data_IF_912940328369
#
_entry.id   IF_912940328369
#
_cell.length_a   1.000
_cell.length_b   1.000
_cell.length_c   1.000
_cell.angle_alpha   90.00
_cell.angle_beta   90.00
_cell.angle_gamma   90.00
#
_symmetry.space_group_name_H-M   'P 1'
#
loop_
_entity.id
_entity.type
_entity.pdbx_description
1 polymer ?
#
# COMPACT_ATOMS: atom_id res chain seq x y z
N UNK A 1 44.45 13.18 19.50
CA UNK A 1 45.01 13.70 20.29
C UNK A 1 43.66 14.15 21.11
N UNK A 2 43.74 14.04 22.09
CA UNK A 2 42.54 14.40 23.19
C UNK A 2 41.44 14.86 23.14
N UNK A 3 40.06 14.28 23.36
CA UNK A 3 39.35 13.85 24.48
C UNK A 3 38.63 14.95 25.33
N UNK A 4 37.53 14.55 25.33
CA UNK A 4 36.49 14.62 26.51
C UNK A 4 36.08 16.19 26.38
N UNK A 5 34.85 16.07 26.78
CA UNK A 5 33.86 16.53 28.19
C UNK A 5 32.40 16.00 28.00
N UNK A 6 32.06 15.03 28.86
CA UNK A 6 30.39 14.70 29.33
C UNK A 6 29.91 16.35 30.24
N UNK A 7 28.87 16.24 30.26
CA UNK A 7 28.16 16.88 31.50
C UNK A 7 27.01 16.51 31.70
N UNK A 8 26.30 15.67 33.04
CA UNK A 8 25.01 15.09 33.16
C UNK A 8 24.52 16.27 33.74
N UNK A 9 23.06 16.34 33.66
CA UNK A 9 22.45 16.86 34.88
C UNK A 9 21.11 16.30 34.52
N UNK A 10 20.64 15.91 36.10
CA UNK A 10 19.73 15.37 36.26
C UNK A 10 19.06 16.68 37.15
N UNK A 11 17.91 16.55 36.88
CA UNK A 11 16.58 17.22 37.94
C UNK A 11 15.48 16.66 38.23
N UNK A 12 15.80 15.74 39.53
CA UNK A 12 13.98 15.50 40.27
C UNK A 12 13.41 17.04 40.78
N UNK A 13 12.34 16.55 40.53
CA UNK A 13 10.92 17.25 41.36
C UNK A 13 9.95 16.49 42.11
N UNK A 14 9.75 16.07 43.29
CA UNK A 14 9.15 15.26 44.21
C UNK A 14 7.98 16.05 43.89
N UNK A 15 6.47 15.32 44.31
CA UNK A 15 5.29 14.79 44.99
C UNK A 15 4.56 16.25 45.84
N UNK A 16 3.54 16.22 45.47
CA UNK A 16 2.56 16.93 46.71
C UNK A 16 1.38 16.41 46.91
N UNK A 17 0.75 15.42 47.48
CA UNK A 17 -0.49 14.96 48.24
C UNK A 17 -1.20 16.45 48.62
N UNK A 18 -2.34 16.10 48.17
CA UNK A 18 -3.54 16.78 48.96
C UNK A 18 -4.85 16.42 48.88
N UNK A 19 -5.07 15.54 49.52
CA UNK A 19 -6.43 15.05 50.21
C UNK A 19 -7.61 16.38 50.72
N UNK A 20 -9.15 16.14 50.52
CA UNK A 20 -9.76 16.02 51.55
C UNK A 20 -11.12 16.74 50.92
N UNK A 21 -11.88 16.10 50.75
CA UNK A 21 -13.23 15.31 52.08
C UNK A 21 -14.07 16.39 52.01
N UNK A 22 -15.65 15.62 51.98
CA UNK A 22 -16.51 16.34 52.61
C UNK A 22 -18.31 15.70 52.13
N UNK A 23 -18.55 14.76 52.58
CA UNK A 23 -20.01 14.28 52.51
C UNK A 23 -21.04 15.15 52.71
N UNK A 24 -22.34 14.82 52.54
CA UNK A 24 -23.87 14.96 52.85
C UNK A 24 -24.93 14.42 51.95
N UNK A 25 -25.75 13.30 52.07
CA UNK A 25 -26.72 13.07 52.57
C UNK A 25 -28.23 13.33 52.15
N UNK A 26 -28.83 12.99 51.59
CA UNK A 26 -30.73 12.21 51.83
C UNK A 26 -31.34 12.85 51.65
N UNK A 27 -32.56 12.24 50.95
CA UNK A 27 -33.69 12.03 51.39
C UNK A 27 -34.84 13.06 50.18
N UNK A 28 -36.31 12.70 49.65
CA UNK A 28 -36.86 11.66 50.07
C UNK A 28 -38.02 11.48 48.84
N UNK A 29 -38.18 10.39 48.93
CA UNK A 29 -39.62 10.08 48.08
C UNK A 29 -40.96 10.55 48.82
N UNK A 30 -42.06 10.63 48.30
CA UNK A 30 -43.18 9.47 47.61
C UNK A 30 -43.75 9.92 46.45
N UNK A 31 -44.63 8.72 45.93
CA UNK A 31 -45.77 8.22 45.83
C UNK A 31 -46.59 8.58 44.50
N UNK A 32 -47.09 7.36 43.81
CA UNK A 32 -48.01 6.74 43.37
C UNK A 32 -48.93 7.38 41.73
N UNK A 33 -49.13 6.50 41.17
CA UNK A 33 -50.06 6.81 40.21
C UNK A 33 -49.96 5.69 39.00
N UNK A 34 -50.24 4.42 39.21
CA UNK A 34 -50.26 3.52 37.92
C UNK A 34 -51.24 3.66 37.22
N UNK A 35 -51.06 2.69 35.43
CA UNK A 35 -51.96 1.85 34.85
C UNK A 35 -51.49 0.96 33.84
N UNK A 36 -51.44 -0.06 33.72
CA UNK A 36 -51.99 -0.63 32.21
C UNK A 36 -50.20 -1.34 31.58
N UNK A 37 -50.60 -2.19 31.82
CA UNK A 37 -49.44 -3.67 31.24
C UNK A 37 -50.13 -3.66 30.26
N UNK A 38 -48.75 -3.59 29.19
CA UNK A 38 -48.66 -4.11 27.80
C UNK A 38 -47.36 -4.67 27.62
N UNK A 39 -47.99 -6.63 27.38
CA UNK A 39 -47.00 -7.19 27.35
C UNK A 39 -45.87 -6.99 25.86
N UNK A 40 -44.75 -6.47 26.20
CA UNK A 40 -43.90 -6.43 25.46
C UNK A 40 -42.57 -7.48 25.50
N UNK A 41 -42.33 -8.46 24.73
CA UNK A 41 -41.32 -9.43 24.58
C UNK A 41 -40.26 -8.97 24.88
N UNK A 42 -39.28 -9.55 26.20
CA UNK A 42 -38.04 -9.14 26.53
C UNK A 42 -36.88 -9.68 25.43
N UNK A 43 -36.48 -8.84 24.85
CA UNK A 43 -35.43 -9.28 23.80
C UNK A 43 -34.41 -9.69 25.33
N UNK A 44 -33.79 -10.19 25.11
CA UNK A 44 -32.39 -11.31 25.55
C UNK A 44 -31.30 -10.35 26.09
N UNK A 45 -30.87 -10.45 27.21
CA UNK A 45 -29.97 -9.53 27.41
C UNK A 45 -28.62 -9.73 26.87
N UNK A 46 -28.33 -8.68 26.30
CA UNK A 46 -26.97 -8.74 25.68
C UNK A 46 -26.37 -8.90 26.39
N UNK A 47 -24.86 -9.97 26.38
CA UNK A 47 -23.97 -10.25 27.09
C UNK A 47 -23.55 -9.64 27.88
N UNK A 48 -23.01 -8.82 29.26
CA UNK A 48 -22.34 -8.03 29.06
C UNK A 48 -20.94 -7.83 28.53
N UNK A 49 -20.23 -6.75 27.88
CA UNK A 49 -19.05 -6.73 27.60
C UNK A 49 -18.11 -7.98 28.56
N UNK A 50 -17.21 -8.57 27.63
CA UNK A 50 -16.23 -8.93 28.93
C UNK A 50 -15.33 -7.87 29.72
N UNK A 51 -14.98 -8.19 30.71
CA UNK A 51 -14.03 -7.04 31.20
C UNK A 51 -12.81 -7.38 30.49
N UNK A 52 -12.40 -6.43 29.31
CA UNK A 52 -11.17 -6.31 28.80
C UNK A 52 -10.30 -5.43 29.07
N UNK A 53 -10.51 -4.77 30.39
CA UNK A 53 -9.87 -3.16 31.42
C UNK A 53 -8.52 -4.00 31.16
N UNK A 54 -7.32 -3.49 30.77
CA UNK A 54 -6.25 -4.12 30.70
C UNK A 54 -4.88 -5.27 29.67
N UNK A 55 -6.37 -5.21 28.33
CA UNK A 55 -5.20 -5.75 27.08
C UNK A 55 -5.06 -4.40 26.26
N UNK A 56 -4.15 -4.97 25.79
CA UNK A 56 -3.63 -3.99 24.45
C UNK A 56 -2.88 -4.48 23.53
N UNK A 57 -3.68 -4.46 22.33
CA UNK A 57 -3.23 -4.84 21.20
C UNK A 57 -1.92 -4.03 20.71
N UNK A 58 -0.62 -4.29 20.10
CA UNK A 58 0.21 -3.78 19.40
C UNK A 58 -0.35 -4.17 17.88
N UNK A 59 0.00 -3.13 17.34
CA UNK A 59 -0.72 -2.72 15.72
C UNK A 59 0.85 -2.37 14.91
N UNK A 60 1.09 -3.01 14.12
CA UNK A 60 1.95 -2.25 12.82
C UNK A 60 1.75 -1.90 11.66
N UNK A 61 2.30 -0.86 11.18
CA UNK A 61 1.91 -0.13 10.18
C UNK A 61 3.33 0.59 9.63
N UNK A 62 3.29 0.49 8.32
CA UNK A 62 4.41 1.32 7.49
C UNK A 62 4.11 2.90 7.22
N UNK A 63 3.38 3.34 7.10
CA UNK A 63 2.27 4.63 6.20
C UNK A 63 1.78 5.50 7.40
N UNK A 64 2.83 6.43 7.71
CA UNK A 64 1.89 7.42 8.72
C UNK A 64 0.75 8.00 8.25
N UNK A 65 0.99 8.77 6.84
CA UNK A 65 -0.10 9.16 6.42
C UNK A 65 -1.34 8.51 6.26
N UNK A 66 -1.60 7.09 6.85
CA UNK A 66 -2.83 6.69 6.42
C UNK A 66 -2.91 6.34 8.52
N UNK A 67 -2.20 6.71 9.39
CA UNK A 67 -2.42 6.91 10.92
C UNK A 67 -3.48 7.06 11.47
N UNK A 68 -3.71 8.47 10.83
CA UNK A 68 -5.16 8.93 11.47
C UNK A 68 -6.20 8.56 11.50
N UNK A 69 -6.65 7.94 10.00
CA UNK A 69 -7.98 7.15 9.87
C UNK A 69 -7.70 5.84 10.32
N UNK A 70 -6.49 5.03 10.40
CA UNK A 70 -6.72 3.86 11.24
C UNK A 70 -7.15 3.94 12.42
N UNK A 71 -6.51 5.09 12.76
CA UNK A 71 -6.94 5.30 14.82
C UNK A 71 -7.71 5.65 15.21
N UNK A 72 -9.05 6.29 13.89
CA UNK A 72 -10.10 6.74 13.98
C UNK A 72 -11.31 5.74 14.23
N UNK A 73 -10.67 4.69 13.46
CA UNK A 73 -11.42 3.07 13.69
C UNK A 73 -11.20 2.20 14.60
N UNK A 74 -9.98 2.04 14.98
CA UNK A 74 -9.25 1.44 16.00
C UNK A 74 -9.90 1.85 17.49
N UNK A 75 -9.94 3.39 17.59
CA UNK A 75 -10.36 4.28 19.08
C UNK A 75 -11.93 3.85 18.94
N UNK A 76 -13.04 3.68 17.95
CA UNK A 76 -14.42 3.79 18.03
C UNK A 76 -14.13 1.60 18.44
N UNK A 77 -13.75 0.73 17.79
CA UNK A 77 -13.31 -0.46 18.38
C UNK A 77 -13.04 -0.29 19.57
N UNK A 78 -12.06 0.24 20.08
CA UNK A 78 -11.17 0.24 21.67
C UNK A 78 -12.62 0.58 22.51
N UNK A 79 -13.25 1.44 22.10
CA UNK A 79 -14.33 1.95 23.05
C UNK A 79 -15.66 1.36 22.83
N UNK A 80 -15.93 0.36 21.92
CA UNK A 80 -16.65 -0.84 22.40
C UNK A 80 -16.17 -1.75 23.02
N UNK A 81 -15.05 -2.36 23.01
CA UNK A 81 -14.80 -3.67 23.51
C UNK A 81 -13.52 -3.14 24.81
N UNK A 82 -13.40 -2.22 25.36
CA UNK A 82 -12.41 -1.88 26.46
C UNK A 82 -11.26 -2.70 26.30
N UNK A 83 -10.66 -2.76 25.11
CA UNK A 83 -9.41 -3.14 24.35
C UNK A 83 -8.58 -2.03 24.15
N UNK A 84 -7.50 -1.63 24.04
CA UNK A 84 -6.40 -0.68 23.88
C UNK A 84 -5.93 -1.28 22.24
N UNK A 85 -5.88 -0.01 21.69
CA UNK A 85 -5.16 -0.47 20.46
C UNK A 85 -3.67 0.47 20.69
N UNK A 86 -2.49 -0.09 20.32
CA UNK A 86 -1.70 0.60 20.30
C UNK A 86 -1.13 0.70 18.45
N UNK A 87 -0.76 1.51 17.74
CA UNK A 87 -0.68 1.77 16.42
C UNK A 87 1.14 2.16 16.27
N UNK A 88 1.81 1.00 15.98
CA UNK A 88 3.41 1.80 15.48
C UNK A 88 3.27 1.72 14.34
N UNK A 89 4.62 3.21 13.32
CA UNK A 89 4.66 3.11 12.39
C UNK A 89 5.88 2.99 12.41
N UNK A 90 6.45 2.30 11.20
CA UNK A 90 7.79 1.52 10.94
C UNK A 90 8.41 1.87 9.51
N UNK A 91 9.27 2.15 9.05
CA UNK A 91 9.85 2.75 7.83
C UNK A 91 9.56 1.68 7.09
N UNK A 92 9.07 1.38 5.96
CA UNK A 92 9.10 -0.15 5.03
C UNK A 92 10.28 -1.01 5.15
N UNK A 93 11.46 -0.79 5.23
CA UNK A 93 12.94 -1.54 5.66
C UNK A 93 12.85 -1.68 6.64
N UNK A 94 13.10 -1.17 7.60
CA UNK A 94 12.87 -1.41 9.34
C UNK A 94 11.98 -2.54 9.49
N UNK A 95 10.47 -1.95 8.90
CA UNK A 95 8.97 -3.08 9.23
C UNK A 95 9.66 -4.35 9.22
N UNK A 96 10.47 -4.84 7.89
CA UNK A 96 10.50 -6.04 7.68
C UNK A 96 11.43 -7.03 8.30
N UNK A 97 12.22 -5.81 8.67
CA UNK A 97 13.72 -6.41 9.69
C UNK A 97 13.20 -6.71 11.07
N UNK A 98 12.17 -6.06 12.04
CA UNK A 98 11.51 -6.16 12.89
C UNK A 98 10.51 -7.46 12.84
N UNK A 99 9.95 -7.23 11.54
CA UNK A 99 8.98 -8.73 12.02
C UNK A 99 9.57 -9.87 11.76
N UNK A 100 10.51 -9.46 10.79
CA UNK A 100 11.33 -10.99 10.67
C UNK A 100 11.89 -11.32 12.32
N UNK A 101 12.61 -10.80 12.68
CA UNK A 101 13.17 -10.78 14.22
C UNK A 101 12.57 -10.96 15.34
N UNK A 102 11.14 -10.12 15.39
CA UNK A 102 9.94 -11.18 15.91
C UNK A 102 9.45 -12.26 15.57
N UNK A 103 9.28 -12.65 14.41
CA UNK A 103 8.85 -14.34 14.13
C UNK A 103 10.08 -15.33 14.63
N UNK A 104 11.03 -14.63 14.16
CA UNK A 104 12.54 -15.81 15.00
C UNK A 104 12.52 -15.87 16.39
N UNK A 105 12.16 -14.63 17.17
CA UNK A 105 12.01 -14.34 18.32
C UNK A 105 10.63 -14.39 19.34
N UNK A 106 9.65 -14.95 18.81
CA UNK A 106 8.27 -14.96 19.36
C UNK A 106 7.90 -13.83 19.50
N UNK A 107 8.15 -13.05 19.65
CA UNK A 107 7.67 -11.44 20.37
C UNK A 107 6.98 -10.72 18.56
N UNK A 108 5.99 -11.06 17.65
CA UNK A 108 5.35 -10.80 17.07
C UNK A 108 3.97 -9.71 17.35
N UNK A 109 4.42 -8.18 16.53
CA UNK A 109 2.76 -7.61 17.22
C UNK A 109 1.53 -8.27 16.74
N UNK A 110 0.55 -8.30 17.20
CA UNK A 110 -0.40 -9.33 17.51
C UNK A 110 -1.54 -8.55 15.94
N UNK A 111 -1.24 -7.76 15.85
CA UNK A 111 -1.92 -7.20 14.09
C UNK A 111 -1.16 -6.09 13.27
N UNK A 112 -0.51 -6.52 12.28
CA UNK A 112 0.10 -6.10 11.31
C UNK A 112 -0.20 -6.14 9.71
N UNK A 113 0.25 -4.97 9.07
CA UNK A 113 0.33 -5.20 7.66
C UNK A 113 0.79 -6.45 6.93
N UNK A 114 -0.02 -7.28 6.34
CA UNK A 114 1.26 -8.29 5.33
C UNK A 114 1.15 -7.75 3.71
N UNK A 115 1.98 -7.51 2.69
CA UNK A 115 2.69 -7.50 1.51
C UNK A 115 2.62 -8.98 0.95
N UNK A 116 2.23 -9.02 -0.26
CA UNK A 116 2.45 -10.07 -1.46
C UNK A 116 3.61 -10.75 -1.18
N UNK A 117 4.95 -9.77 -1.01
CA UNK A 117 6.10 -10.18 -1.34
C UNK A 117 6.44 -11.31 -0.45
N UNK A 118 5.98 -11.07 0.77
CA UNK A 118 6.27 -11.66 2.08
C UNK A 118 5.06 -12.78 2.71
N UNK A 119 4.24 -12.68 1.91
CA UNK A 119 2.45 -13.41 2.43
C UNK A 119 2.99 -15.28 2.40
N UNK A 120 3.76 -15.18 1.04
CA UNK A 120 4.11 -16.91 1.08
C UNK A 120 4.77 -17.63 2.54
N UNK A 121 5.78 -16.66 2.37
CA UNK A 121 7.59 -16.83 3.31
C UNK A 121 6.51 -17.15 4.71
N UNK A 122 5.57 -16.25 5.20
CA UNK A 122 4.72 -16.42 6.84
C UNK A 122 3.74 -17.26 6.34
N UNK A 123 3.28 -17.11 5.59
CA UNK A 123 1.90 -18.77 5.24
C UNK A 123 2.61 -19.84 5.63
N UNK A 124 3.39 -20.30 4.95
CA UNK A 124 4.44 -21.35 4.62
C UNK A 124 5.23 -21.71 5.99
N UNK A 125 5.50 -20.72 6.52
CA UNK A 125 6.23 -20.75 8.12
C UNK A 125 4.94 -21.01 9.46
N UNK A 126 3.85 -20.86 9.05
CA UNK A 126 2.95 -21.22 10.14
C UNK A 126 3.29 -20.07 11.25
N UNK A 127 3.58 -18.71 10.84
CA UNK A 127 3.68 -17.43 11.46
C UNK A 127 2.43 -16.58 11.55
N UNK A 128 1.47 -16.70 10.93
CA UNK A 128 -0.09 -16.39 10.69
C UNK A 128 -1.03 -17.30 10.73
N UNK A 129 -1.86 -16.02 12.19
CA UNK A 129 -2.95 -16.73 12.62
C UNK A 129 -4.14 -17.66 11.03
N UNK A 130 -4.72 -18.13 11.38
CA UNK A 130 -5.60 -18.98 10.30
C UNK A 130 -6.85 -18.29 10.69
N UNK A 131 -7.12 -17.93 10.18
CA UNK A 131 -8.39 -16.87 10.04
C UNK A 131 -9.67 -17.77 9.80
N UNK A 132 -9.74 -19.06 9.34
CA UNK A 132 -10.87 -19.61 9.03
C UNK A 132 -11.90 -19.86 9.76
N UNK A 133 -11.82 -20.38 11.22
CA UNK A 133 -12.96 -20.58 12.33
C UNK A 133 -13.62 -19.33 12.62
N UNK A 134 -12.78 -18.05 12.53
CA UNK A 134 -12.82 -16.84 12.89
C UNK A 134 -14.14 -16.26 12.11
N UNK A 135 -13.88 -16.38 10.28
CA UNK A 135 -14.98 -15.89 9.31
C UNK A 135 -15.72 -16.75 9.18
N UNK A 136 -16.02 -17.86 9.57
CA UNK A 136 -17.05 -18.82 9.42
C UNK A 136 -18.15 -18.29 10.30
N UNK A 137 -17.83 -17.45 11.55
CA UNK A 137 -18.38 -17.27 12.95
C UNK A 137 -18.92 -15.49 12.97
N UNK A 138 -18.28 -14.80 11.54
CA UNK A 138 -18.55 -13.33 11.33
C UNK A 138 -19.29 -13.25 10.40
N UNK A 139 -20.27 -12.52 10.72
CA UNK A 139 -21.40 -12.46 9.54
C UNK A 139 -20.99 -11.36 9.01
N UNK A 140 -20.16 -10.45 9.82
CA UNK A 140 -19.50 -8.91 8.83
C UNK A 140 -18.87 -9.15 8.24
N UNK A 141 -17.97 -10.11 7.86
CA UNK A 141 -17.08 -10.90 6.78
C UNK A 141 -17.15 -12.10 5.82
N UNK A 142 -17.65 -11.36 4.18
CA UNK A 142 -18.02 -12.35 3.19
C UNK A 142 -16.77 -12.11 2.30
N UNK A 143 -16.08 -13.15 2.06
CA UNK A 143 -14.74 -12.40 1.41
C UNK A 143 -15.46 -12.53 -0.10
N UNK A 144 -16.82 -13.13 -0.66
CA UNK A 144 -17.26 -12.78 -1.77
C UNK A 144 -17.31 -11.63 -2.63
N UNK A 145 -17.67 -10.55 -1.44
CA UNK A 145 -17.65 -8.96 -1.27
C UNK A 145 -16.18 -8.47 -1.48
N UNK A 146 -14.87 -9.48 -1.59
CA UNK A 146 -13.94 -8.53 -1.55
C UNK A 146 -13.41 -8.88 -2.97
N UNK A 147 -12.36 -8.20 -4.05
CA UNK A 147 -11.90 -8.17 -4.86
C UNK A 147 -11.01 -9.96 -4.52
N UNK A 148 -11.49 -10.91 -6.10
CA UNK A 148 -11.13 -12.25 -5.92
C UNK A 148 -9.51 -12.60 -5.88
N UNK A 149 -8.53 -11.89 -6.17
CA UNK A 149 -7.53 -11.34 -6.71
C UNK A 149 -6.77 -11.26 -5.66
N UNK A 150 -7.30 -10.12 -4.76
CA UNK A 150 -6.81 -9.11 -3.50
C UNK A 150 -6.75 -10.55 -2.24
N UNK A 151 -8.08 -11.46 -1.97
CA UNK A 151 -8.15 -12.48 -1.04
C UNK A 151 -7.30 -13.69 -1.34
N UNK A 152 -6.82 -14.14 -2.82
CA UNK A 152 -6.16 -15.33 -3.15
C UNK A 152 -4.91 -15.04 -2.31
N UNK A 153 -3.78 -13.67 -2.35
CA UNK A 153 -2.28 -13.26 -2.08
C UNK A 153 -2.71 -13.48 -0.46
N UNK A 154 -3.50 -13.96 -0.07
CA UNK A 154 -3.65 -14.55 1.61
C UNK A 154 -3.90 -15.36 1.94
N UNK A 155 -4.56 -16.42 0.73
CA UNK A 155 -5.00 -18.15 1.00
C UNK A 155 -3.84 -18.55 0.64
N UNK A 156 -3.90 -20.25 1.19
CA UNK A 156 -2.77 -21.05 1.26
C UNK A 156 -3.26 -22.01 1.80
N UNK A 157 -3.52 -23.14 0.86
CA UNK A 157 -4.03 -24.34 1.01
C UNK A 157 -5.46 -24.66 1.55
N UNK A 158 -6.52 -23.68 1.02
CA UNK A 158 -7.34 -22.97 1.65
C UNK A 158 -7.72 -22.95 3.00
N UNK A 159 -6.51 -22.08 3.29
CA UNK A 159 -6.78 -21.21 4.88
C UNK A 159 -6.59 -19.77 4.48
N UNK A 160 -7.23 -18.65 5.28
CA UNK A 160 -7.24 -17.28 5.06
C UNK A 160 -6.17 -17.09 5.95
N UNK A 161 -5.38 -16.08 5.84
CA UNK A 161 -4.31 -15.71 6.94
C UNK A 161 -4.44 -14.45 6.58
N UNK A 162 -4.97 -13.74 6.01
CA UNK A 162 -5.10 -12.54 6.37
C UNK A 162 -6.39 -12.04 5.67
N UNK A 163 -7.20 -11.01 6.08
CA UNK A 163 -8.44 -10.35 5.56
C UNK A 163 -7.55 -9.12 4.59
N UNK A 164 -8.26 -8.96 3.16
CA UNK A 164 -8.11 -7.80 2.56
C UNK A 164 -8.13 -6.28 3.21
N UNK A 165 -7.04 -5.36 3.32
CA UNK A 165 -7.19 -4.34 3.65
C UNK A 165 -7.79 -3.25 2.79
N UNK A 166 -6.97 -3.11 1.58
CA UNK A 166 -7.44 -2.46 0.34
C UNK A 166 -6.48 -3.03 -0.85
N UNK A 167 -6.96 -2.36 -1.82
CA UNK A 167 -6.47 -2.48 -3.18
C UNK A 167 -5.87 -1.02 -3.66
N UNK A 168 -4.60 -1.50 -5.16
CA UNK A 168 -4.42 -0.53 -5.79
C UNK A 168 -4.47 -0.54 -6.92
N UNK A 169 -4.41 0.41 -7.84
CA UNK A 169 -3.79 0.45 -9.22
C UNK A 169 -2.46 1.51 -9.60
N UNK A 170 -1.95 1.61 -10.42
CA UNK A 170 -1.22 2.67 -11.06
C UNK A 170 -1.79 3.41 -12.12
N UNK A 171 -1.25 5.03 -11.51
CA UNK A 171 -2.17 5.97 -12.86
C UNK A 171 -0.51 7.38 -12.81
N UNK A 172 -0.22 7.99 -13.86
CA UNK A 172 0.05 9.07 -13.52
C UNK A 172 0.11 10.40 -13.04
N UNK A 173 1.05 10.18 -12.49
CA UNK A 173 0.82 12.32 -11.41
C UNK A 173 1.85 12.53 -12.27
N UNK A 174 1.46 13.70 -12.74
CA UNK A 174 2.01 15.15 -13.29
C UNK A 174 1.71 16.38 -12.56
N UNK A 175 2.88 17.33 -12.93
CA UNK A 175 2.84 19.14 -12.39
C UNK A 175 2.70 19.65 -13.30
N UNK A 176 1.34 20.47 -13.12
CA UNK A 176 0.50 21.38 -14.14
C UNK A 176 1.52 22.51 -14.70
N UNK A 177 2.58 22.66 -13.49
CA UNK A 177 3.42 24.08 -13.36
C UNK A 177 4.50 23.71 -14.28
N UNK A 178 4.83 22.56 -14.49
CA UNK A 178 6.14 22.37 -15.22
C UNK A 178 5.66 22.21 -16.63
N UNK A 179 4.30 22.01 -17.08
CA UNK A 179 3.50 21.60 -18.54
C UNK A 179 3.39 22.65 -18.38
N UNK A 180 3.02 23.66 -17.94
CA UNK A 180 2.86 25.23 -18.57
C UNK A 180 4.09 25.64 -18.44
N UNK A 181 4.91 26.00 -17.98
CA UNK A 181 6.22 26.12 -17.70
C UNK A 181 7.26 26.23 -19.44
N UNK A 182 6.96 24.73 -19.48
CA UNK A 182 7.98 24.33 -20.90
C UNK A 182 6.64 23.97 -22.09
N UNK A 183 5.66 24.08 -22.16
CA UNK A 183 4.77 24.57 -23.11
C UNK A 183 4.30 22.76 -23.43
N UNK A 184 4.36 21.98 -22.99
CA UNK A 184 3.76 20.31 -22.99
C UNK A 184 2.30 20.31 -22.75
N UNK A 185 1.46 19.98 -23.53
CA UNK A 185 0.29 19.47 -23.27
C UNK A 185 -0.04 18.46 -22.33
N UNK A 186 -1.12 18.58 -21.42
CA UNK A 186 -1.53 17.81 -20.47
C UNK A 186 -1.79 16.58 -21.07
N UNK A 187 -1.72 15.40 -19.84
CA UNK A 187 -2.00 13.90 -20.65
C UNK A 187 -3.61 13.92 -20.79
N UNK A 188 -3.50 12.74 -21.45
CA UNK A 188 -4.77 12.49 -21.84
C UNK A 188 -5.22 10.94 -21.49
N UNK A 189 -6.44 10.30 -22.02
CA UNK A 189 -7.04 9.02 -21.69
C UNK A 189 -6.22 8.78 -23.17
N UNK A 190 -6.12 9.24 -24.08
CA UNK A 190 -4.93 8.50 -25.32
C UNK A 190 -3.88 8.29 -25.57
N UNK A 191 -3.35 8.77 -24.08
CA UNK A 191 -1.75 8.64 -24.30
C UNK A 191 -0.67 7.75 -24.39
N UNK A 192 -0.21 6.91 -25.18
CA UNK A 192 0.75 5.78 -25.07
C UNK A 192 2.17 6.24 -24.40
N UNK A 193 3.00 5.24 -24.14
CA UNK A 193 4.01 4.82 -23.96
C UNK A 193 5.09 6.12 -24.35
N UNK A 194 4.48 5.91 -25.96
CA UNK A 194 5.54 7.02 -26.95
C UNK A 194 4.81 8.72 -26.46
N UNK A 195 3.68 8.97 -26.29
CA UNK A 195 3.01 10.16 -26.04
C UNK A 195 3.75 10.14 -24.45
N UNK A 196 3.88 9.51 -23.75
CA UNK A 196 4.46 9.69 -22.34
C UNK A 196 6.28 10.23 -22.50
N UNK A 197 7.08 8.81 -23.28
CA UNK A 197 8.31 9.21 -23.36
C UNK A 197 8.47 10.85 -24.26
N UNK A 198 7.80 11.15 -25.17
CA UNK A 198 7.91 12.17 -26.01
C UNK A 198 8.01 14.00 -25.35
N UNK A 199 6.81 13.39 -24.11
CA UNK A 199 6.37 14.76 -23.34
C UNK A 199 7.38 14.72 -22.57
N UNK A 200 8.13 13.83 -21.87
CA UNK A 200 9.19 13.91 -20.75
C UNK A 200 10.42 13.87 -21.73
N UNK A 201 10.66 13.73 -22.99
CA UNK A 201 11.78 14.55 -23.42
C UNK A 201 11.72 16.00 -23.98
N UNK A 202 10.51 16.56 -23.96
CA UNK A 202 10.44 17.76 -24.17
C UNK A 202 10.46 18.88 -23.10
N UNK A 203 10.05 17.95 -22.00
CA UNK A 203 10.48 18.92 -20.72
C UNK A 203 12.06 18.59 -19.92
N UNK A 204 12.19 17.56 -20.20
CA UNK A 204 14.11 17.29 -20.24
C UNK A 204 14.47 18.81 -20.92
N UNK A 205 14.32 18.50 -22.00
CA UNK A 205 15.04 19.33 -23.15
C UNK A 205 15.00 20.87 -22.60
N UNK A 206 13.64 20.98 -22.85
CA UNK A 206 13.38 22.71 -22.07
C UNK A 206 13.69 22.90 -21.02
N UNK A 207 13.67 21.87 -20.04
CA UNK A 207 14.19 22.45 -18.59
C UNK A 207 15.68 22.11 -18.12
N UNK A 208 16.50 21.63 -19.06
CA UNK A 208 17.87 21.23 -18.48
C UNK A 208 18.73 22.37 -17.92
N UNK A 209 18.31 24.10 -18.28
CA UNK A 209 18.67 24.73 -17.69
C UNK A 209 18.65 24.74 -16.13
N UNK A 210 17.35 24.47 -15.85
CA UNK A 210 16.93 24.71 -14.44
C UNK A 210 17.13 23.13 -13.61
N UNK A 211 17.77 22.35 -14.22
CA UNK A 211 17.91 20.93 -13.25
C UNK A 211 16.43 20.11 -13.09
N UNK A 212 15.45 20.49 -14.59
CA UNK A 212 14.19 19.93 -14.62
C UNK A 212 14.24 18.27 -15.68
N UNK A 213 13.95 16.95 -14.67
CA UNK A 213 13.98 16.18 -15.52
C UNK A 213 12.42 15.61 -15.87
N UNK A 214 12.31 15.22 -17.36
CA UNK A 214 10.93 14.83 -17.90
C UNK A 214 9.96 13.74 -16.83
N UNK A 215 10.82 12.68 -16.03
CA UNK A 215 10.16 11.52 -16.03
C UNK A 215 11.56 11.26 -14.48
N UNK A 216 10.88 10.43 -13.35
CA UNK A 216 11.69 9.64 -12.72
C UNK A 216 10.75 8.48 -12.52
N UNK A 217 11.57 7.49 -12.26
CA UNK A 217 10.89 5.83 -11.60
C UNK A 217 11.59 5.43 -10.46
N UNK A 218 10.66 4.59 -9.54
CA UNK A 218 11.40 3.92 -8.74
C UNK A 218 12.63 2.82 -9.25
N UNK A 219 13.50 2.63 -9.38
CA UNK A 219 14.32 1.94 -10.07
C UNK A 219 14.37 0.32 -9.12
N UNK A 220 14.05 0.41 -7.73
CA UNK A 220 14.25 -0.58 -6.96
C UNK A 220 12.71 -1.48 -6.81
N UNK A 221 11.70 -1.17 -7.09
CA UNK A 221 9.97 -1.33 -7.16
C UNK A 221 9.54 -1.37 -8.35
N UNK A 222 9.37 -2.42 -9.09
CA UNK A 222 8.75 -2.44 -9.86
C UNK A 222 6.81 -2.39 -10.35
N UNK A 223 6.24 -1.97 -9.33
CA UNK A 223 4.95 -1.93 -9.17
C UNK A 223 4.53 -0.58 -9.79
N UNK A 224 4.95 0.36 -9.30
CA UNK A 224 4.77 1.74 -9.68
C UNK A 224 5.44 2.29 -10.87
N UNK A 225 6.26 1.58 -11.55
CA UNK A 225 7.09 1.65 -12.79
C UNK A 225 7.09 0.74 -13.72
N UNK A 226 8.33 -0.18 -13.52
CA UNK A 226 8.54 -1.38 -15.06
C UNK A 226 7.79 -1.96 -15.46
N UNK A 227 7.26 -2.75 -14.29
CA UNK A 227 6.23 -4.05 -14.42
C UNK A 227 5.54 -3.77 -15.30
N UNK A 228 4.56 -2.83 -15.16
CA UNK A 228 3.30 -1.82 -15.95
C UNK A 228 3.74 -2.27 -17.51
N UNK A 229 5.14 -1.35 -17.83
CA UNK A 229 5.33 -1.70 -19.34
C UNK A 229 5.42 -3.01 -19.32
N UNK A 230 6.54 -4.09 -18.81
CA UNK A 230 6.47 -5.34 -19.33
C UNK A 230 5.03 -6.02 -19.65
N UNK A 231 4.41 -6.05 -18.77
CA UNK A 231 2.71 -6.97 -19.04
C UNK A 231 2.34 -5.74 -20.03
N UNK A 232 2.31 -4.48 -20.69
CA UNK A 232 1.64 -3.80 -21.61
C UNK A 232 2.09 -4.39 -22.79
N UNK A 233 3.45 -4.39 -23.12
CA UNK A 233 4.26 -5.18 -24.19
C UNK A 233 3.97 -6.58 -24.31
N UNK A 234 3.33 -7.01 -23.30
CA UNK A 234 2.67 -8.78 -23.47
C UNK A 234 4.07 -9.43 -23.15
N UNK A 235 4.71 -8.75 -21.83
CA UNK A 235 5.77 -9.84 -21.68
C UNK A 235 5.31 -10.02 -20.18
N UNK A 236 6.28 -11.00 -19.39
CA UNK A 236 6.20 -11.42 -17.91
C UNK A 236 7.13 -11.08 -16.80
N UNK A 237 7.07 -10.91 -15.72
CA UNK A 237 8.23 -10.83 -14.98
C UNK A 237 8.44 -12.49 -14.53
N UNK A 238 7.36 -13.08 -14.21
CA UNK A 238 6.90 -14.79 -14.20
C UNK A 238 6.33 -15.48 -14.79
N UNK A 239 6.00 -16.67 -14.91
CA UNK A 239 5.30 -17.31 -15.54
C UNK A 239 4.10 -17.84 -14.41
N UNK A 240 2.94 -18.11 -15.12
CA UNK A 240 1.45 -18.21 -14.38
C UNK A 240 1.67 -19.56 -13.74
N UNK A 241 2.58 -20.36 -13.51
CA UNK A 241 3.00 -21.52 -12.59
C UNK A 241 3.48 -20.65 -11.85
N UNK A 242 4.39 -19.61 -11.52
CA UNK A 242 5.42 -19.33 -10.59
C UNK A 242 6.36 -20.05 -10.66
N UNK A 243 7.14 -21.00 -11.55
CA UNK A 243 8.40 -21.38 -11.59
C UNK A 243 9.00 -21.12 -12.45
N UNK A 244 9.02 -20.42 -13.44
CA UNK A 244 10.14 -19.97 -14.39
C UNK A 244 9.97 -18.66 -14.30
N UNK A 245 11.14 -17.42 -14.65
CA UNK A 245 11.25 -16.59 -14.75
C UNK A 245 10.94 -16.21 -16.22
N UNK A 246 10.24 -15.09 -16.34
CA UNK A 246 9.76 -14.41 -17.60
C UNK A 246 10.84 -12.99 -17.88
N UNK A 247 11.96 -13.21 -17.43
CA UNK A 247 12.88 -11.79 -17.41
C UNK A 247 13.65 -11.97 -18.95
N UNK A 248 13.95 -13.26 -19.96
CA UNK A 248 14.21 -13.85 -20.76
C UNK A 248 13.33 -13.57 -22.12
N UNK A 249 11.70 -13.72 -21.45
CA UNK A 249 11.25 -14.00 -22.89
C UNK A 249 10.88 -12.59 -23.70
N UNK A 250 11.00 -12.64 -24.70
CA UNK A 250 11.37 -11.47 -26.08
C UNK A 250 10.51 -10.35 -25.76
N UNK A 251 9.11 -10.29 -25.40
CA UNK A 251 8.38 -9.55 -25.10
C UNK A 251 8.63 -8.51 -24.24
N UNK A 252 9.62 -9.20 -22.89
CA UNK A 252 10.01 -8.53 -21.73
C UNK A 252 11.45 -7.59 -21.85
N UNK A 253 12.17 -8.49 -23.10
CA UNK A 253 13.48 -7.55 -23.16
C UNK A 253 12.86 -6.80 -23.76
N UNK A 254 11.79 -6.65 -24.98
CA UNK A 254 12.01 -5.42 -26.45
C UNK A 254 10.97 -4.59 -24.88
N UNK A 255 9.91 -4.64 -23.77
CA UNK A 255 9.27 -3.68 -23.38
C UNK A 255 11.13 -2.88 -22.53
N UNK A 256 11.74 -3.71 -21.93
CA UNK A 256 13.17 -3.41 -20.82
C UNK A 256 13.82 -2.39 -21.74
N UNK A 257 14.03 -2.83 -23.07
CA UNK A 257 15.06 -2.02 -24.32
C UNK A 257 14.69 -0.83 -24.81
N UNK A 258 13.13 -0.86 -24.23
CA UNK A 258 11.85 0.55 -25.01
C UNK A 258 12.44 2.13 -24.03
N UNK A 259 12.46 0.96 -22.76
CA UNK A 259 12.11 2.01 -21.79
C UNK A 259 13.45 2.19 -21.75
N UNK A 260 14.62 1.67 -21.92
CA UNK A 260 15.71 2.25 -21.55
C UNK A 260 16.68 3.40 -22.84
N UNK A 261 15.99 2.66 -23.68
CA UNK A 261 16.08 3.79 -24.98
C UNK A 261 15.59 4.87 -25.34
N UNK A 262 14.03 5.10 -24.19
CA UNK A 262 13.33 5.93 -25.03
C UNK A 262 13.09 7.26 -23.43
N UNK A 263 12.77 6.39 -22.19
CA UNK A 263 12.61 7.06 -20.63
C UNK A 263 13.58 7.64 -19.83
N UNK A 264 14.84 6.56 -20.03
CA UNK A 264 16.06 6.65 -19.13
C UNK A 264 16.31 8.22 -19.50
N UNK A 265 16.45 8.30 -21.03
CA UNK A 265 17.71 9.78 -20.94
C UNK A 265 16.79 10.91 -20.30
N UNK A 266 15.26 10.86 -20.52
CA UNK A 266 14.59 12.18 -19.35
C UNK A 266 14.71 12.02 -18.06
N UNK A 267 14.88 10.91 -17.46
CA UNK A 267 15.17 10.40 -15.78
C UNK A 267 16.61 11.37 -15.13
N UNK A 268 16.61 11.34 -14.33
CA UNK A 268 18.03 11.69 -13.47
C UNK A 268 18.33 10.02 -13.70
N UNK A 269 19.91 10.61 -13.46
CA UNK A 269 20.96 9.67 -13.23
C UNK A 269 20.78 8.79 -11.84
N UNK A 270 21.05 7.10 -12.48
CA UNK A 270 20.73 6.41 -11.73
C UNK A 270 21.04 6.52 -10.18
N UNK A 271 22.09 7.06 -9.72
CA UNK A 271 23.15 7.17 -8.13
C UNK A 271 21.67 8.44 -7.50
N UNK A 272 21.59 9.71 -8.70
CA UNK A 272 20.66 10.67 -8.15
C UNK A 272 19.19 9.48 -7.42
N UNK A 273 18.62 8.47 -8.38
CA UNK A 273 17.09 7.92 -7.99
C UNK A 273 17.88 6.86 -7.29
N UNK A 274 18.69 6.54 -6.94
CA UNK A 274 19.21 5.70 -5.94
C UNK A 274 19.10 6.29 -4.50
N UNK A 275 19.96 7.38 -4.25
CA UNK A 275 20.08 8.33 -3.42
C UNK A 275 18.79 9.21 -2.81
N UNK A 276 18.00 9.01 -3.44
CA UNK A 276 16.93 10.36 -3.30
C UNK A 276 15.33 9.66 -4.16
N UNK A 277 14.48 8.71 -3.65
CA UNK A 277 13.20 9.21 -3.51
C UNK A 277 12.73 9.97 -4.90
N UNK A 278 12.53 9.36 -5.96
CA UNK A 278 11.30 10.13 -7.09
C UNK A 278 10.17 10.71 -6.71
N UNK A 279 9.60 10.26 -5.73
CA UNK A 279 8.37 11.13 -4.90
C UNK A 279 8.82 12.34 -4.34
N UNK A 280 10.06 11.99 -3.92
CA UNK A 280 10.41 13.83 -3.15
C UNK A 280 11.29 14.60 -4.24
N UNK A 281 11.50 13.98 -5.24
CA UNK A 281 11.76 14.75 -6.41
C UNK A 281 10.78 15.26 -7.33
N UNK A 282 9.75 14.73 -7.47
CA UNK A 282 8.63 15.10 -7.63
C UNK A 282 8.03 16.72 -6.92
N UNK A 283 7.83 16.15 -6.12
CA UNK A 283 7.56 17.37 -5.05
C UNK A 283 8.00 18.16 -4.67
N UNK A 284 9.31 18.44 -4.82
CA UNK A 284 10.32 19.54 -5.33
C UNK A 284 10.56 19.98 -6.48
N UNK A 285 9.34 19.92 -6.99
CA UNK A 285 9.44 20.58 -8.44
C UNK A 285 10.49 20.26 -9.84
N UNK A 286 11.42 18.97 -9.51
CA UNK A 286 12.13 18.88 -10.19
C UNK A 286 12.44 17.71 -11.37
N UNK A 287 11.05 17.14 -11.37
CA UNK A 287 10.54 16.11 -11.99
C UNK A 287 9.32 16.40 -12.31
N UNK A 288 8.94 16.75 -14.11
CA UNK A 288 7.25 16.90 -14.65
C UNK A 288 6.50 15.94 -14.74
N UNK A 289 6.53 14.86 -14.40
CA UNK A 289 5.31 13.33 -14.12
C UNK A 289 6.14 11.96 -13.98
N UNK A 290 5.32 11.15 -13.37
CA UNK A 290 5.85 9.98 -12.88
C UNK A 290 4.80 8.80 -12.45
N UNK A 291 4.73 7.87 -12.53
CA UNK A 291 3.69 6.66 -12.53
C UNK A 291 3.88 6.28 -10.88
N UNK A 292 2.50 6.26 -10.43
CA UNK A 292 2.55 6.23 -8.65
C UNK A 292 1.05 5.50 -8.74
N UNK A 293 1.06 4.75 -7.14
CA UNK A 293 0.11 3.98 -7.18
C UNK A 293 -1.29 4.88 -5.94
N UNK A 294 -1.85 4.40 -6.00
CA UNK A 294 -3.32 5.16 -5.60
C UNK A 294 -2.59 5.19 -3.83
N UNK A 295 -1.92 4.34 -2.94
CA UNK A 295 -1.22 4.54 -1.80
C UNK A 295 -0.82 5.75 -1.43
N UNK A 296 -0.23 6.78 -2.74
CA UNK A 296 0.40 7.98 -2.71
C UNK A 296 -0.34 8.92 -2.91
N UNK A 297 -1.55 8.73 -3.30
CA UNK A 297 -2.38 10.01 -3.50
C UNK A 297 -3.01 11.00 -1.78
N UNK A 298 -2.77 10.37 -1.15
CA UNK A 298 -2.92 11.16 0.21
C UNK A 298 -1.89 11.95 0.76
N UNK A 299 -0.16 11.55 0.23
CA UNK A 299 0.84 11.99 0.12
C UNK A 299 1.19 13.00 -0.81
N UNK A 300 0.70 12.88 -1.48
CA UNK A 300 0.87 14.24 -3.00
C UNK A 300 -0.30 15.16 -2.33
N UNK A 301 -1.92 15.08 -1.84
CA UNK A 301 -2.56 15.61 -1.66
C UNK A 301 -2.42 17.16 -0.72
N UNK A 302 -1.63 15.92 0.65
CA UNK A 302 -0.64 16.69 1.44
C UNK A 302 0.34 17.58 1.77
N UNK A 303 0.91 17.50 -0.06
CA UNK A 303 2.09 18.10 -0.29
C UNK A 303 1.89 19.68 -0.34
N UNK A 304 2.74 20.72 0.07
CA UNK A 304 2.55 21.78 0.12
C UNK A 304 2.41 22.54 -1.50
N UNK A 305 2.85 22.12 -2.83
CA UNK A 305 2.18 22.27 -4.10
C UNK A 305 1.25 21.21 -5.04
N UNK A 306 0.54 20.55 -3.95
CA UNK A 306 -0.84 19.99 -4.70
C UNK A 306 -1.71 20.56 -5.54
N UNK A 307 -2.10 21.90 -5.05
CA UNK A 307 -2.57 22.36 -6.15
C UNK A 307 -2.06 22.32 -7.78
N UNK A 308 -0.60 22.00 -7.99
CA UNK A 308 -0.48 21.91 -9.32
C UNK A 308 0.04 20.59 -9.88
N UNK A 309 -0.79 19.81 -8.79
CA UNK A 309 -0.62 18.30 -9.27
C UNK A 309 -1.84 17.47 -10.11
N UNK A 310 -1.88 16.82 -10.79
CA UNK A 310 -3.06 16.04 -11.23
C UNK A 310 -2.99 14.20 -11.73
N UNK A 311 -3.75 13.82 -11.83
CA UNK A 311 -3.42 12.31 -12.11
C UNK A 311 -4.15 12.47 -13.68
N UNK A 312 -3.46 11.50 -14.00
CA UNK A 312 -4.29 10.97 -15.69
C UNK A 312 -3.90 9.37 -15.67
N UNK A 313 -4.37 8.65 -16.50
CA UNK A 313 -4.71 7.74 -16.62
C UNK A 313 -2.85 7.10 -16.68
N UNK A 314 -2.93 5.52 -16.68
CA UNK A 314 -1.94 5.24 -16.81
C UNK A 314 -1.35 4.94 -18.58
N UNK A 315 -0.37 5.15 -19.58
CA UNK A 315 -0.22 5.20 -21.13
C UNK A 315 -1.00 3.75 -20.87
N UNK A 316 -0.96 3.50 -22.64
CA UNK A 316 -1.10 2.40 -22.52
C UNK A 316 -0.49 1.71 -23.99
N UNK A 317 0.13 0.86 -24.59
CA UNK A 317 0.90 0.45 -25.20
C UNK A 317 -0.17 0.16 -26.66
N UNK A 318 -0.05 0.79 -27.80
CA UNK A 318 -0.69 0.98 -28.89
C UNK A 318 0.07 -0.33 -30.01
N UNK A 319 -0.29 -1.97 -29.46
CA UNK A 319 0.08 -2.66 -29.95
C UNK A 319 -0.34 -2.45 -32.21
N UNK A 320 -1.29 -2.17 -32.03
CA UNK A 320 -1.24 -2.40 -33.69
C UNK A 320 -1.40 -0.56 -34.60
N UNK A 321 -1.43 0.14 -33.66
CA UNK A 321 -1.07 1.82 -34.20
C UNK A 321 -1.96 2.29 -34.81
N UNK A 322 -3.17 1.77 -34.17
CA UNK A 322 -4.48 2.74 -34.40
C UNK A 322 -5.02 4.19 -33.96
N UNK A 323 -3.88 4.56 -32.75
CA UNK A 323 -4.08 5.26 -31.97
C UNK A 323 -5.53 5.59 -31.07
N UNK A 324 -5.38 4.26 -31.16
CA UNK A 324 -6.83 4.01 -29.86
C UNK A 324 -6.43 2.60 -28.84
N UNK A 325 -6.52 3.07 -27.47
CA UNK A 325 -6.53 2.15 -26.39
C UNK A 325 -7.79 0.92 -26.61
N UNK A 326 -7.34 -0.32 -26.94
CA UNK A 326 -8.30 -1.59 -27.83
C UNK A 326 -7.98 -1.70 -26.18
N UNK A 327 -9.14 -3.10 -26.06
CA UNK A 327 -9.11 -4.33 -25.17
C UNK A 327 -7.31 -4.68 -25.13
N UNK A 328 -7.14 -4.68 -23.63
CA UNK A 328 -5.67 -4.84 -23.00
C UNK A 328 -4.64 -4.26 -23.15
N UNK A 329 -4.75 -3.42 -23.46
CA UNK A 329 -3.36 -2.56 -24.92
C UNK A 329 -3.01 -1.86 -23.13
N UNK A 330 -4.20 -1.61 -22.48
CA UNK A 330 -4.07 -1.00 -20.97
C UNK A 330 -3.57 -1.35 -19.96
N UNK A 331 -2.62 -1.43 -19.24
CA UNK A 331 -1.83 -2.30 -18.38
C UNK A 331 -1.50 -1.66 -16.96
N UNK A 332 -2.09 -2.14 -16.02
CA UNK A 332 -1.81 -1.37 -14.37
C UNK A 332 -2.01 -2.95 -13.87
N UNK A 333 -0.53 -2.69 -13.02
CA UNK A 333 -0.35 -3.68 -11.55
C UNK A 333 -1.29 -3.50 -10.80
N UNK A 334 -2.12 -4.49 -10.00
CA UNK A 334 -3.32 -4.95 -9.19
C UNK A 334 -2.64 -5.48 -8.13
N UNK A 335 -2.40 -5.05 -6.94
CA UNK A 335 -2.13 -5.27 -5.57
C UNK A 335 -2.93 -4.74 -4.31
N UNK A 336 -2.71 -5.18 -3.28
CA UNK A 336 -3.73 -4.84 -2.03
C UNK A 336 -2.92 -5.51 -0.78
N UNK A 337 -3.14 -4.72 0.33
CA UNK A 337 -2.51 -5.27 1.51
C UNK A 337 -3.33 -6.22 2.23
N UNK A 338 -2.76 -7.00 3.42
CA UNK A 338 -3.77 -7.25 3.97
C UNK A 338 -3.50 -7.33 5.76
N UNK A 339 -4.61 -7.48 6.68
CA UNK A 339 -4.66 -7.49 7.72
C UNK A 339 -4.20 -9.15 8.29
N UNK A 340 -3.14 -9.15 9.12
CA UNK A 340 -2.78 -10.74 9.60
C UNK A 340 -2.74 -10.79 10.91
N UNK A 341 -2.82 -11.86 11.64
CA UNK A 341 -2.43 -11.57 13.30
C UNK A 341 -1.17 -12.64 13.52
N UNK A 342 -0.49 -12.03 14.27
CA UNK A 342 0.87 -13.33 14.87
C UNK A 342 -0.14 -14.28 15.50
N UNK A 343 0.52 -15.98 14.83
CA UNK A 343 0.13 -17.53 15.15
C UNK A 343 0.13 -17.32 16.62
N UNK A 344 1.26 -16.46 17.05
CA UNK A 344 1.49 -16.99 18.77
C UNK A 344 0.98 -15.32 19.74
N UNK A 345 -0.25 -15.12 18.94
CA UNK A 345 -0.49 -13.55 19.75
C UNK A 345 -1.27 -14.44 20.78
N UNK A 346 -1.23 -13.53 22.49
CA UNK A 346 -2.06 -13.48 23.22
C UNK A 346 -3.31 -13.44 23.28
N UNK A 347 -3.95 -12.61 22.85
CA UNK A 347 -5.11 -12.13 22.61
C UNK A 347 -5.99 -12.29 20.80
N UNK A 348 -5.87 -13.68 20.69
CA UNK A 348 -6.54 -14.09 19.29
C UNK A 348 -7.82 -13.57 18.74
N UNK A 349 -8.56 -13.38 20.03
CA UNK A 349 -10.28 -13.04 19.44
C UNK A 349 -10.05 -11.66 19.75
N UNK A 350 -9.44 -10.93 20.15
CA UNK A 350 -8.99 -9.15 20.11
C UNK A 350 -8.86 -8.87 18.76
N UNK A 351 -7.71 -9.73 18.55
CA UNK A 351 -6.79 -9.64 17.30
C UNK A 351 -7.98 -9.68 16.13
N UNK A 352 -8.23 -10.83 15.78
CA UNK A 352 -9.09 -10.96 14.28
C UNK A 352 -10.43 -10.08 14.62
N UNK A 353 -10.95 -9.82 15.75
CA UNK A 353 -11.87 -9.00 16.20
C UNK A 353 -11.86 -7.37 15.83
N UNK A 354 -10.68 -6.96 15.68
CA UNK A 354 -10.45 -5.72 15.56
C UNK A 354 -9.46 -5.64 13.92
N UNK A 355 -9.13 -6.56 13.09
CA UNK A 355 -9.09 -7.07 11.87
C UNK A 355 -10.29 -7.10 10.81
N UNK A 356 -11.05 -7.77 12.01
CA UNK A 356 -12.94 -7.57 11.26
C UNK A 356 -13.62 -6.28 10.92
N UNK A 357 -13.39 -5.25 12.07
CA UNK A 357 -13.63 -4.17 12.11
C UNK A 357 -12.82 -3.33 11.36
N UNK A 358 -11.59 -3.42 10.77
CA UNK A 358 -11.26 -2.90 9.92
C UNK A 358 -11.45 -3.10 8.08
N UNK A 359 -11.68 -4.34 8.06
CA UNK A 359 -11.66 -5.31 6.84
C UNK A 359 -13.46 -5.26 6.55
N UNK A 360 -14.52 -4.90 7.44
CA UNK A 360 -15.93 -5.16 7.61
C UNK A 360 -16.52 -3.83 6.47
N UNK A 361 -17.07 -4.15 5.87
CA UNK A 361 -17.98 -2.98 4.90
C UNK A 361 -18.01 -1.34 5.59
N UNK A 362 -18.42 -1.81 6.71
CA UNK A 362 -18.13 -0.10 7.56
C UNK A 362 -17.15 0.43 7.60
N UNK A 363 -16.00 -0.60 8.02
CA UNK A 363 -14.57 0.04 8.41
C UNK A 363 -13.87 0.00 6.85
N UNK A 364 -13.85 -0.49 5.66
CA UNK A 364 -13.70 -0.06 4.31
C UNK A 364 -14.02 0.88 3.73
N UNK A 365 -15.29 1.29 4.25
CA UNK A 365 -16.60 2.56 3.16
C UNK A 365 -15.21 3.65 4.23
N UNK A 366 -15.75 3.50 5.57
CA UNK A 366 -14.72 4.75 6.34
C UNK A 366 -13.49 4.60 6.04
N UNK A 367 -12.28 4.07 6.18
CA UNK A 367 -11.01 3.93 5.66
C UNK A 367 -11.08 5.14 4.26
N UNK A 368 -11.96 4.83 3.10
CA UNK A 368 -12.24 5.01 1.96
C UNK A 368 -12.66 6.40 2.42
N UNK A 369 -13.66 7.36 2.54
CA UNK A 369 -14.23 8.40 3.72
C UNK A 369 -13.21 9.22 4.41
N UNK A 370 -12.20 8.50 4.86
CA UNK A 370 -11.23 9.13 5.48
C UNK A 370 -9.95 9.14 4.43
N UNK A 371 -10.15 8.86 3.37
CA UNK A 371 -8.91 9.10 2.30
C UNK A 371 -7.42 7.91 2.76
N UNK A 372 -7.83 7.08 3.50
CA UNK A 372 -6.86 6.26 3.72
C UNK A 372 -6.21 5.28 2.49
N UNK A 373 -7.12 4.67 1.80
CA UNK A 373 -7.15 3.89 0.79
C UNK A 373 -8.15 3.53 -0.09
N UNK A 374 -7.75 3.26 -1.09
CA UNK A 374 -8.98 2.47 -2.20
C UNK A 374 -9.66 0.95 -1.37
N UNK A 375 -11.04 0.86 -1.00
CA UNK A 375 -10.99 -0.37 -0.29
C UNK A 375 -11.02 -1.34 -1.06
N UNK A 376 -11.00 -2.61 -0.38
CA UNK A 376 -10.49 -3.93 -0.70
C UNK A 376 -12.52 -4.69 -1.13
N UNK A 377 -13.00 -4.16 -0.09
CA UNK A 377 -14.74 -4.01 -0.97
C UNK A 377 -15.32 -3.59 -1.72
N UNK A 378 -15.79 -4.04 -2.51
CA UNK A 378 -16.25 -3.81 -3.81
C UNK A 378 -17.41 -2.89 -3.30
N UNK A 379 -17.79 -1.98 -4.21
CA UNK A 379 -18.30 -0.63 -4.55
C UNK A 379 -17.74 0.38 -2.94
N UNK A 380 -16.91 0.24 -2.45
CA UNK A 380 -16.33 1.09 -1.60
C UNK A 380 -15.44 2.11 -2.16
N UNK A 381 -14.71 1.67 -2.61
CA UNK A 381 -13.75 2.75 -3.47
C UNK A 381 -14.25 4.40 -3.78
N UNK A 382 -15.19 4.40 -4.53
CA UNK A 382 -16.02 6.01 -4.56
C UNK A 382 -15.92 6.91 -3.78
N UNK A 383 -16.00 6.37 -2.34
CA UNK A 383 -15.69 7.49 -1.26
C UNK A 383 -14.05 7.42 -1.13
N UNK A 384 -13.55 6.72 -1.54
CA UNK A 384 -11.93 7.15 -1.72
C UNK A 384 -11.92 9.10 -2.63
N UNK A 385 -12.24 8.80 -3.69
CA UNK A 385 -12.48 9.19 -4.74
C UNK A 385 -13.00 11.07 -4.27
N UNK A 386 -14.47 10.56 -3.63
CA UNK A 386 -14.56 11.95 -2.82
C UNK A 386 -13.85 12.55 -1.73
N UNK A 387 -12.66 12.04 -1.05
CA UNK A 387 -12.36 12.27 -0.48
C UNK A 387 -11.05 13.47 -0.35
N UNK A 388 -10.70 13.60 -1.75
CA UNK A 388 -9.66 15.03 -2.19
C UNK A 388 -10.08 15.73 -3.11
N UNK A 389 -10.82 16.77 -2.14
CA UNK A 389 -11.08 17.95 -2.83
C UNK A 389 -10.78 18.49 -3.59
N UNK A 390 -10.63 18.93 -4.71
CA UNK A 390 -10.00 19.98 -5.77
C UNK A 390 -9.00 18.78 -6.12
N UNK A 391 -8.77 17.97 -6.25
CA UNK A 391 -7.51 16.67 -6.86
C UNK A 391 -8.74 16.05 -7.61
N UNK A 392 -8.48 15.51 -8.70
CA UNK A 392 -9.15 14.63 -9.24
C UNK A 392 -8.62 12.77 -9.61
N UNK A 393 -8.75 12.13 -8.40
CA UNK A 393 -8.09 10.40 -8.43
C UNK A 393 -8.99 10.02 -9.17
N UNK A 394 -9.92 9.67 -10.09
CA UNK A 394 -10.65 8.70 -11.12
C UNK A 394 -9.80 8.21 -11.94
N UNK A 395 -8.87 8.24 -11.92
CA UNK A 395 -7.86 7.58 -13.08
C UNK A 395 -7.90 6.29 -12.49
N UNK A 396 -7.47 6.22 -11.50
CA UNK A 396 -7.43 4.78 -10.08
C UNK A 396 -8.52 4.07 -10.92
N UNK A 397 -9.67 4.29 -10.50
CA UNK A 397 -10.80 3.60 -10.78
C UNK A 397 -11.16 3.06 -12.00
N UNK A 398 -11.06 4.56 -13.08
CA UNK A 398 -10.81 4.56 -14.50
C UNK A 398 -10.31 3.25 -15.03
N UNK A 399 -9.11 3.01 -15.05
CA UNK A 399 -7.99 2.29 -14.97
C UNK A 399 -8.41 0.32 -14.58
N UNK A 400 -9.08 0.12 -13.52
CA UNK A 400 -9.61 -1.08 -13.07
C UNK A 400 -10.72 -1.26 -13.74
N UNK A 401 -11.75 0.00 -14.75
CA UNK A 401 -12.62 -0.37 -15.15
C UNK A 401 -12.84 -1.07 -16.48
N UNK A 402 -11.43 -0.50 -17.17
CA UNK A 402 -11.75 -0.12 -18.49
C UNK A 402 -10.10 -0.94 -18.84
N UNK A 403 -9.37 -1.16 -18.32
CA UNK A 403 -8.18 -1.90 -18.21
C UNK A 403 -7.57 -3.11 -17.79
N UNK A 404 -6.47 -3.26 -18.48
CA UNK A 404 -6.14 -4.99 -17.79
C UNK A 404 -5.66 -4.86 -16.49
N UNK A 405 -5.64 -5.78 -15.56
CA UNK A 405 -5.34 -6.18 -13.78
C UNK A 405 -4.28 -6.77 -14.07
N UNK A 406 -3.10 -6.70 -14.06
CA UNK A 406 -2.21 -7.39 -13.36
C UNK A 406 -1.52 -8.24 -12.03
N UNK A 407 -1.77 -9.44 -11.77
CA UNK A 407 -1.60 -9.14 -10.29
C UNK A 407 0.01 -9.26 -10.32
N UNK A 408 0.28 -8.39 -9.13
CA UNK A 408 1.59 -8.22 -8.88
C UNK A 408 2.50 -9.75 -8.69
N UNK A 409 3.41 -9.79 -9.76
CA UNK A 409 4.35 -11.36 -9.57
C UNK A 409 4.83 -11.86 -8.31
N UNK A 410 4.34 -12.36 -7.53
CA UNK A 410 5.14 -13.36 -6.22
C UNK A 410 5.11 -14.35 -6.48
N UNK A 411 5.97 -15.34 -5.40
CA UNK A 411 6.78 -16.47 -4.83
C UNK A 411 7.02 -16.58 -3.90
N UNK A 412 6.90 -17.74 -3.31
CA UNK A 412 7.79 -17.77 -1.87
C UNK A 412 9.11 -16.85 -1.52
N UNK A 413 9.70 -16.78 -2.65
CA UNK A 413 10.80 -15.67 -2.25
C UNK A 413 11.00 -14.30 -2.82
N UNK A 414 9.78 -13.81 -2.86
CA UNK A 414 9.78 -12.88 -3.78
C UNK A 414 11.08 -11.70 -3.70
N UNK A 415 11.21 -11.26 -2.17
CA UNK A 415 12.02 -10.14 -2.00
C UNK A 415 13.63 -10.56 -1.97
N UNK A 416 13.41 -11.81 -2.55
CA UNK A 416 14.45 -12.79 -2.58
C UNK A 416 15.24 -11.86 -4.52
N UNK A 417 14.69 -12.80 -5.12
CA UNK A 417 14.49 -12.41 -6.53
C UNK A 417 14.23 -10.81 -6.94
N UNK A 418 13.43 -10.03 -6.73
CA UNK A 418 13.56 -8.73 -6.74
C UNK A 418 14.86 -7.68 -5.86
N UNK A 419 15.37 -7.84 -5.00
CA UNK A 419 16.66 -7.51 -4.36
C UNK A 419 17.82 -8.43 -5.64
N UNK A 420 17.59 -9.17 -6.36
CA UNK A 420 18.72 -9.32 -7.21
C UNK A 420 18.67 -8.49 -8.46
N UNK A 421 17.22 -8.19 -8.64
CA UNK A 421 16.96 -6.81 -9.67
C UNK A 421 17.72 -5.91 -9.88
N UNK A 422 17.17 -5.32 -7.90
CA UNK A 422 17.68 -4.19 -7.83
C UNK A 422 19.04 -4.14 -7.68
N UNK A 423 19.97 -4.96 -7.50
CA UNK A 423 21.46 -4.82 -7.38
C UNK A 423 22.03 -5.20 -9.45
N UNK A 424 21.15 -6.13 -9.85
CA UNK A 424 21.16 -6.71 -11.20
C UNK A 424 21.64 -5.55 -12.55
N UNK A 425 20.30 -4.53 -12.33
CA UNK A 425 19.83 -3.83 -13.56
C UNK A 425 20.93 -2.15 -13.27
N UNK A 426 21.32 -2.28 -12.12
CA UNK A 426 22.24 -1.05 -11.87
C UNK A 426 23.09 -0.81 -12.71
N UNK A 427 23.86 -1.71 -13.81
CA UNK A 427 24.84 -1.36 -14.88
C UNK A 427 23.76 -1.15 -16.24
N UNK A 428 22.97 -2.00 -16.01
CA UNK A 428 21.86 -1.96 -17.47
C UNK A 428 21.44 -0.20 -17.81
N UNK A 429 20.77 0.55 -16.24
CA UNK A 429 20.47 1.61 -15.97
C UNK A 429 21.50 2.70 -16.39
N UNK A 430 22.50 2.16 -16.07
CA UNK A 430 23.88 3.25 -16.75
C UNK A 430 24.22 3.13 -17.63
N UNK A 431 23.99 1.85 -18.74
CA UNK A 431 24.53 1.40 -19.88
C UNK A 431 23.18 0.78 -20.89
N UNK A 432 22.15 1.81 -20.62
CA UNK A 432 21.21 1.05 -21.85
C UNK A 432 21.57 -0.42 -22.70
N UNK A 433 22.55 0.03 -23.55
CA UNK A 433 23.08 -1.16 -24.32
C UNK A 433 23.00 -2.41 -23.92
N UNK A 434 23.00 -2.77 -22.60
CA UNK A 434 23.37 -4.24 -22.09
C UNK A 434 21.96 -4.40 -21.56
N UNK A 435 20.94 -3.57 -21.72
CA UNK A 435 19.52 -4.48 -21.15
C UNK A 435 19.20 -5.91 -21.33
N UNK A 436 19.70 -5.65 -22.92
CA UNK A 436 18.90 -7.15 -22.92
C UNK A 436 19.44 -8.36 -22.91
N UNK A 437 21.29 -8.56 -22.18
CA UNK A 437 22.15 -9.23 -21.98
C UNK A 437 21.61 -8.96 -20.10
N UNK A 438 21.17 -8.24 -19.30
CA UNK A 438 21.02 -7.97 -18.12
C UNK A 438 19.60 -8.73 -17.92
N UNK A 439 18.74 -8.54 -18.60
CA UNK A 439 17.54 -9.23 -18.59
C UNK A 439 17.52 -10.78 -18.56
N UNK A 440 18.15 -11.70 -19.41
CA UNK A 440 18.78 -12.64 -19.62
C UNK A 440 19.45 -13.44 -18.50
N UNK A 441 20.53 -12.48 -17.79
CA UNK A 441 20.82 -12.28 -16.40
C UNK A 441 20.32 -12.54 -15.25
N UNK A 442 19.26 -11.64 -15.44
CA UNK A 442 18.10 -11.93 -14.33
C UNK A 442 17.08 -12.76 -14.21
N UNK A 443 17.21 -13.33 -15.56
CA UNK A 443 16.17 -14.79 -15.63
C UNK A 443 16.82 -15.60 -15.31
N UNK A 444 18.37 -16.07 -14.86
CA UNK A 444 18.54 -17.31 -14.72
C UNK A 444 18.81 -17.00 -13.36
N UNK A 445 19.42 -15.87 -12.29
CA UNK A 445 19.17 -15.60 -11.40
C UNK A 445 17.73 -15.62 -10.43
N UNK A 446 16.85 -15.55 -10.88
CA UNK A 446 15.76 -15.24 -10.86
C UNK A 446 14.92 -17.11 -10.61
N UNK A 447 15.30 -17.41 -11.59
CA UNK A 447 15.23 -19.01 -11.73
C UNK A 447 16.06 -20.07 -10.47
N UNK A 448 17.24 -19.49 -10.38
CA UNK A 448 17.91 -20.42 -9.24
C UNK A 448 16.97 -20.19 -8.29
N UNK A 449 16.33 -19.23 -7.51
CA UNK A 449 15.59 -18.93 -6.70
C UNK A 449 14.18 -19.85 -6.49
N UNK A 450 13.41 -19.45 -7.56
CA UNK A 450 12.32 -20.18 -7.83
C UNK A 450 12.88 -21.71 -7.43
N UNK A 451 13.78 -22.52 -7.99
CA UNK A 451 13.93 -23.63 -8.14
C UNK A 451 14.04 -24.12 -6.46
N UNK A 452 14.69 -22.94 -5.76
CA UNK A 452 14.76 -23.49 -4.25
C UNK A 452 13.58 -23.99 -3.33
N UNK A 453 12.46 -23.10 -4.42
CA UNK A 453 11.28 -23.25 -3.27
C UNK A 453 10.54 -24.24 -3.35
#
# INVERSE_FOLDING_TARGET
MKRLIALLLAATMTISLAACGGSGAASSAPAQGGTAAEETEAEAPAEAPADNTGKTLVVNIWDNNQLEGLRAIADEWSAKTGVKVQINVITWVEYWTLLEAGASGGEMPDVFWMHINEAQKYMRADMLLNLNDYIAKDDAIDLSNYYEGIVDIYSLDGNQYALPKDHDTIAMIYNKEIFDKYGVEYPNDNWTWDDYAAAAAQIKAAGEADGVYGTAMNTNDGQDGWYNLIYGWGGKIISDDNKTSGMDDPKTIEAMTWLADNLFPSMPEQNLMADTDPDLMFMSGIVGMMLQGSWMVNTFYKAEQSANYAWAQIPYHDTNGNGQCDEGERVTMYNGLGWAAAANTEYPDEAYSLISAFCSEEGQKKQAELGVTMAAYKGCSDAFVGAFEGMDISPFLTVEESGTLIKHPASRYTTTWEGNFTTGFVAAWQNPSTMADVCKEMAAMMNEVLASE
#
